data_IF_742827106778
#
_entry.id   IF_742827106778
#
_cell.length_a   1.000
_cell.length_b   1.000
_cell.length_c   1.000
_cell.angle_alpha   90.00
_cell.angle_beta   90.00
_cell.angle_gamma   90.00
#
_symmetry.space_group_name_H-M   'P 1'
#
loop_
_entity.id
_entity.type
_entity.pdbx_description
1 polymer ?
#
# COMPACT_ATOMS: atom_id res chain seq x y z
N UNK A 1 18.34 -26.54 13.00
CA UNK A 1 16.98 -26.29 13.63
C UNK A 1 16.42 -25.14 13.65
N UNK A 2 15.02 -25.08 13.16
CA UNK A 2 14.38 -23.56 12.28
C UNK A 2 14.22 -22.41 13.64
N UNK A 3 15.00 -21.66 12.76
CA UNK A 3 14.89 -19.92 13.44
C UNK A 3 13.28 -19.74 13.01
N UNK A 4 12.56 -19.95 14.28
CA UNK A 4 10.92 -19.91 14.23
C UNK A 4 10.80 -18.15 14.15
N UNK A 5 10.72 -17.70 13.02
CA UNK A 5 9.79 -16.38 12.14
C UNK A 5 8.99 -16.20 12.90
N UNK A 6 8.65 -15.21 14.16
CA UNK A 6 8.04 -14.60 14.73
C UNK A 6 5.96 -14.07 14.07
N UNK A 7 5.17 -15.07 14.37
CA UNK A 7 4.12 -15.43 13.34
C UNK A 7 3.47 -14.54 14.16
N UNK A 8 3.35 -13.54 13.15
CA UNK A 8 2.30 -12.21 13.81
C UNK A 8 0.83 -13.29 13.18
N UNK A 9 -0.34 -12.67 14.24
CA UNK A 9 -1.76 -13.61 13.75
C UNK A 9 -2.02 -12.64 12.89
N UNK A 10 -1.60 -11.25 13.04
CA UNK A 10 -1.80 -10.38 11.50
C UNK A 10 -1.09 -10.17 10.81
N UNK A 11 -1.42 -10.33 9.65
CA UNK A 11 -0.26 -10.08 8.13
C UNK A 11 -0.52 -8.67 7.68
N UNK A 12 -0.30 -7.67 7.59
CA UNK A 12 -0.83 -6.43 6.75
C UNK A 12 -0.89 -6.68 5.50
N UNK A 13 0.31 -7.08 5.17
CA UNK A 13 -0.06 -7.45 3.44
C UNK A 13 -1.02 -8.41 2.77
N UNK A 14 -1.38 -9.53 4.08
CA UNK A 14 -2.37 -10.35 3.82
C UNK A 14 -3.34 -9.65 4.00
N UNK A 15 -4.04 -8.57 4.13
CA UNK A 15 -4.91 -7.99 4.68
C UNK A 15 -5.06 -7.09 3.62
N UNK A 16 -4.10 -5.93 3.21
CA UNK A 16 -4.36 -5.55 1.58
C UNK A 16 -4.59 -6.54 0.50
N UNK A 17 -4.16 -7.58 0.34
CA UNK A 17 -4.30 -8.45 -0.75
C UNK A 17 -5.48 -8.90 -0.63
N UNK A 18 -6.22 -9.02 0.62
CA UNK A 18 -7.95 -9.74 0.89
C UNK A 18 -8.72 -8.31 0.34
N UNK A 19 -8.23 -7.18 1.06
CA UNK A 19 -8.80 -5.75 0.43
C UNK A 19 -9.10 -5.70 -1.54
N UNK A 20 -7.76 -5.55 -1.78
CA UNK A 20 -7.65 -5.53 -2.95
C UNK A 20 -8.56 -6.48 -3.63
N UNK A 21 -8.75 -8.11 -3.87
CA UNK A 21 -9.22 -9.04 -4.02
C UNK A 21 -10.92 -8.33 -4.38
N UNK A 22 -11.19 -8.08 -2.99
CA UNK A 22 -12.43 -7.49 -2.97
C UNK A 22 -12.78 -6.14 -3.99
N UNK A 23 -12.72 -5.47 -4.65
CA UNK A 23 -12.65 -4.36 -5.61
C UNK A 23 -12.92 -4.92 -7.07
N UNK A 24 -14.02 -4.22 -7.34
CA UNK A 24 -14.32 -4.61 -8.75
C UNK A 24 -13.59 -4.10 -9.98
N UNK A 25 -13.08 -5.31 -10.67
CA UNK A 25 -11.88 -4.46 -11.07
C UNK A 25 -12.04 -4.56 -12.87
N UNK A 26 -11.33 -3.38 -13.23
CA UNK A 26 -11.58 -2.74 -14.63
C UNK A 26 -10.32 -2.33 -14.93
N UNK A 27 -9.26 -3.14 -15.23
CA UNK A 27 -7.91 -2.17 -15.35
C UNK A 27 -7.06 -1.70 -14.44
N UNK A 28 -7.55 -1.20 -13.33
CA UNK A 28 -6.95 -1.01 -12.32
C UNK A 28 -5.40 -1.07 -12.38
N UNK A 29 -4.36 -0.06 -12.03
CA UNK A 29 -2.95 0.31 -11.98
C UNK A 29 -2.99 0.67 -10.33
N UNK A 30 -1.93 -0.24 -9.69
CA UNK A 30 -1.56 0.10 -8.47
C UNK A 30 0.06 -0.12 -8.26
N UNK A 31 -0.03 1.09 -7.53
CA UNK A 31 1.79 1.60 -6.81
C UNK A 31 1.71 0.31 -5.47
N UNK A 32 2.77 -0.12 -5.31
CA UNK A 32 3.00 -0.73 -4.16
C UNK A 32 4.28 -0.44 -3.40
N UNK A 33 4.43 0.49 -2.95
CA UNK A 33 5.61 1.80 -2.66
C UNK A 33 5.75 1.36 -0.87
N UNK A 34 7.52 0.90 -1.04
CA UNK A 34 7.94 -0.07 -0.06
C UNK A 34 7.43 -1.78 -0.37
N UNK A 35 7.56 -1.61 -1.52
CA UNK A 35 6.91 -3.41 -1.87
C UNK A 35 8.03 -4.76 -1.21
N UNK A 36 9.13 -4.46 -0.78
CA UNK A 36 9.93 -5.47 -0.23
C UNK A 36 10.08 -6.74 -1.35
N UNK A 37 9.36 -7.85 -0.65
CA UNK A 37 9.84 -9.03 -1.57
C UNK A 37 8.22 -9.03 -2.47
N UNK A 38 7.96 -7.94 -2.90
CA UNK A 38 6.75 -7.68 -4.22
C UNK A 38 5.47 -8.91 -4.08
N UNK A 39 4.98 -8.71 -2.55
CA UNK A 39 4.48 -9.98 -2.14
C UNK A 39 2.72 -9.21 -2.83
N UNK A 40 2.73 -8.22 -2.63
CA UNK A 40 1.36 -7.82 -3.67
C UNK A 40 1.42 -7.76 -4.92
N UNK A 41 2.23 -7.13 -5.72
CA UNK A 41 2.79 -7.66 -7.26
C UNK A 41 2.42 -8.95 -7.32
N UNK A 42 3.07 -9.89 -6.74
CA UNK A 42 3.31 -11.43 -7.03
C UNK A 42 1.40 -12.25 -6.87
N UNK A 43 0.83 -11.60 -5.79
CA UNK A 43 -0.82 -11.88 -5.61
C UNK A 43 -1.46 -11.81 -6.84
N UNK A 44 -1.61 -10.39 -7.03
CA UNK A 44 -2.30 -9.70 -8.14
C UNK A 44 -1.81 -9.60 -9.05
N UNK A 45 -1.21 -10.31 -9.72
CA UNK A 45 -0.42 -10.41 -11.42
C UNK A 45 -1.51 -10.77 -12.25
N UNK A 46 -2.21 -11.49 -12.13
CA UNK A 46 -3.90 -11.82 -13.25
C UNK A 46 -5.06 -10.80 -13.00
N UNK A 47 -5.07 -10.17 -12.08
CA UNK A 47 -6.10 -9.29 -11.89
C UNK A 47 -5.93 -7.90 -11.90
N UNK A 48 -4.87 -7.03 -11.76
CA UNK A 48 -4.27 -5.55 -11.56
C UNK A 48 -2.74 -5.74 -12.08
N UNK A 49 -2.67 -4.60 -12.67
CA UNK A 49 -0.98 -4.06 -13.10
C UNK A 49 -0.59 -3.66 -11.75
N UNK A 50 0.36 -4.03 -11.69
CA UNK A 50 1.25 -3.51 -9.64
C UNK A 50 2.32 -3.45 -10.16
N UNK A 51 2.80 -1.73 -10.02
CA UNK A 51 4.13 -1.75 -9.73
C UNK A 51 4.82 -1.46 -8.52
N UNK A 52 5.63 -2.39 -8.08
CA UNK A 52 6.45 -2.62 -7.04
C UNK A 52 7.34 -1.41 -7.23
N UNK A 53 7.53 -0.34 -6.03
CA UNK A 53 8.64 0.75 -6.03
C UNK A 53 9.41 0.54 -4.25
N UNK A 54 10.99 0.83 -4.80
CA UNK A 54 11.22 0.95 -3.48
C UNK A 54 12.78 2.66 -4.35
N UNK A 55 11.64 3.36 -4.54
CA UNK A 55 12.41 4.93 -5.33
C UNK A 55 12.23 5.17 -6.44
N UNK A 56 11.41 4.42 -7.61
CA UNK A 56 11.41 4.46 -8.66
C UNK A 56 10.54 5.93 -9.44
N UNK A 57 10.87 6.60 -10.55
CA UNK A 57 9.75 7.81 -10.78
C UNK A 57 8.50 7.23 -11.69
N UNK A 58 7.60 7.13 -10.97
CA UNK A 58 6.31 7.40 -12.15
C UNK A 58 5.82 8.81 -12.64
N UNK A 59 4.92 8.83 -13.33
CA UNK A 59 4.39 9.94 -13.90
C UNK A 59 3.31 9.79 -12.91
N UNK A 60 2.78 11.19 -13.04
CA UNK A 60 1.73 11.73 -12.24
C UNK A 60 0.41 11.61 -12.81
N UNK A 61 -0.65 11.16 -11.86
CA UNK A 61 -1.79 10.83 -12.21
C UNK A 61 -1.58 9.65 -13.58
N UNK A 62 -0.88 8.89 -12.82
CA UNK A 62 -0.45 7.17 -13.27
C UNK A 62 -1.24 6.20 -12.83
N UNK A 63 -1.53 6.04 -11.67
CA UNK A 63 -2.29 4.80 -11.11
C UNK A 63 -3.56 5.40 -10.27
N UNK A 64 -4.39 4.24 -9.79
CA UNK A 64 -5.70 4.64 -9.33
C UNK A 64 -5.74 4.12 -8.25
N UNK A 65 -4.50 3.25 -6.96
CA UNK A 65 -4.58 3.03 -6.21
C UNK A 65 -2.97 3.26 -5.47
N UNK A 66 -2.41 3.68 -4.63
CA UNK A 66 -1.01 3.84 -4.20
C UNK A 66 -1.49 2.87 -2.38
N UNK A 67 -0.51 1.73 -2.52
CA UNK A 67 -0.45 1.28 -1.55
C UNK A 67 1.00 1.57 -0.70
N UNK A 68 0.54 1.94 0.72
CA UNK A 68 2.14 1.71 1.76
C UNK A 68 1.64 0.56 2.72
N UNK A 69 2.42 -0.28 2.82
CA UNK A 69 2.80 -1.68 3.51
C UNK A 69 3.94 -1.64 4.43
N UNK A 70 3.89 -1.20 5.91
CA UNK A 70 5.01 -0.86 6.95
C UNK A 70 6.05 -0.47 6.22
N UNK A 71 5.90 0.28 5.00
CA UNK A 71 7.17 1.50 4.45
C UNK A 71 7.05 2.37 5.08
N UNK A 72 6.26 3.13 5.62
CA UNK A 72 6.30 4.66 6.49
C UNK A 72 7.09 4.24 7.41
N UNK A 73 8.59 3.94 7.25
CA UNK A 73 9.50 4.44 8.86
C UNK A 73 10.34 5.30 8.17
N UNK A 74 9.94 6.43 7.40
CA UNK A 74 10.92 7.63 7.43
C UNK A 74 10.22 8.78 8.36
N UNK A 75 10.87 10.14 8.69
CA UNK A 75 10.55 10.98 9.12
C UNK A 75 10.33 12.16 8.43
N UNK A 76 9.46 11.74 6.99
CA UNK A 76 9.03 12.86 6.54
C UNK A 76 7.66 12.06 6.15
N UNK A 77 6.38 12.26 6.59
CA UNK A 77 5.57 11.47 6.09
C UNK A 77 5.23 12.51 5.13
N UNK A 78 5.00 13.87 5.07
CA UNK A 78 4.75 14.54 4.15
C UNK A 78 5.04 14.33 2.54
N UNK A 79 6.82 13.90 2.82
CA UNK A 79 6.79 13.16 0.99
C UNK A 79 6.34 12.20 0.96
N UNK A 80 5.61 11.38 1.32
CA UNK A 80 5.00 10.07 1.14
C UNK A 80 3.81 10.27 0.85
N UNK A 81 3.19 11.05 1.45
CA UNK A 81 1.78 11.42 1.21
C UNK A 81 1.61 12.46 0.04
N UNK A 82 2.73 13.69 -0.26
CA UNK A 82 2.49 14.64 -1.28
C UNK A 82 3.01 13.45 -3.20
N UNK A 83 3.98 12.38 -2.25
CA UNK A 83 4.16 11.28 -3.91
C UNK A 83 2.82 10.79 -4.11
N UNK A 84 2.07 10.12 -2.92
CA UNK A 84 1.07 9.75 -3.26
C UNK A 84 0.04 10.04 -4.04
N UNK A 85 -0.52 11.43 -3.57
CA UNK A 85 -1.19 12.45 -4.20
C UNK A 85 -0.55 12.57 -5.57
N UNK A 86 0.97 13.06 -5.64
CA UNK A 86 0.96 13.44 -7.57
C UNK A 86 0.90 12.05 -8.25
N UNK A 87 0.88 11.21 -7.66
CA UNK A 87 0.81 9.53 -8.54
C UNK A 87 -0.47 9.12 -8.85
N UNK A 88 -1.62 9.51 -7.54
CA UNK A 88 -2.79 9.11 -7.74
C UNK A 88 -3.49 10.45 -9.30
N UNK A 89 -4.72 9.51 -9.98
CA UNK A 89 -5.31 9.91 -10.79
C UNK A 89 -6.52 10.74 -9.59
N UNK A 90 -7.23 11.72 -10.55
CA UNK A 90 -8.39 12.53 -9.86
C UNK A 90 -9.08 11.41 -9.75
N UNK A 91 -9.95 11.22 -8.15
CA UNK A 91 -11.02 10.21 -7.41
C UNK A 91 -10.61 8.98 -7.08
N UNK A 92 -9.03 8.68 -6.81
CA UNK A 92 -8.59 7.30 -6.82
C UNK A 92 -8.39 6.74 -5.22
N UNK A 93 -7.96 6.28 -4.86
CA UNK A 93 -8.06 5.71 -3.49
C UNK A 93 -6.45 5.92 -2.92
N UNK A 94 -5.88 5.88 -1.81
CA UNK A 94 -4.82 5.80 -0.81
C UNK A 94 -5.01 4.67 0.25
N UNK A 95 -4.02 3.94 0.50
CA UNK A 95 -4.52 3.01 1.33
C UNK A 95 -3.19 2.87 1.85
N UNK A 96 -2.93 3.21 3.31
CA UNK A 96 -1.78 2.81 4.58
C UNK A 96 -2.07 1.65 5.00
N UNK A 97 -1.29 0.64 5.64
CA UNK A 97 -0.91 0.03 6.82
C UNK A 97 0.04 0.08 7.11
N UNK A 98 -0.21 0.47 9.05
CA UNK A 98 1.14 0.76 9.26
C UNK A 98 1.22 -0.23 10.24
N UNK A 99 2.00 -1.29 10.82
CA UNK A 99 2.13 -1.77 12.21
C UNK A 99 3.60 -1.16 12.94
N UNK A 100 2.99 0.22 14.16
CA UNK A 100 3.72 0.35 15.05
C UNK A 100 4.01 -0.72 16.13
N UNK A 101 5.40 -0.96 16.75
CA UNK A 101 5.80 -1.05 17.75
C UNK A 101 6.97 -0.87 18.43
N UNK A 102 6.90 -0.54 19.85
CA UNK A 102 6.76 -0.60 21.02
C UNK A 102 5.92 0.47 21.58
N UNK A 103 4.56 0.49 22.35
CA UNK A 103 4.65 1.44 23.45
C UNK A 103 3.05 2.47 23.26
N UNK A 104 1.96 2.22 22.18
CA UNK A 104 0.79 2.15 22.19
C UNK A 104 -0.32 0.68 22.10
N UNK A 105 -0.76 0.68 22.75
CA UNK A 105 -1.97 -0.43 22.97
C UNK A 105 -2.71 -0.01 21.89
N UNK A 106 -2.65 0.15 20.12
CA UNK A 106 -3.13 0.10 19.75
C UNK A 106 -2.99 0.26 18.00
N UNK A 107 -3.28 -0.30 17.42
CA UNK A 107 -3.16 -1.33 15.69
C UNK A 107 -3.95 -0.33 15.35
N UNK A 108 -3.37 0.82 15.02
CA UNK A 108 -3.99 1.84 14.36
C UNK A 108 -3.71 1.56 12.67
N UNK A 109 -4.65 1.22 11.84
CA UNK A 109 -5.03 0.80 10.34
C UNK A 109 -4.95 2.41 10.01
N UNK A 110 -4.21 2.92 9.31
CA UNK A 110 -4.58 4.37 9.09
C UNK A 110 -5.30 4.26 7.44
N UNK A 111 -6.78 4.48 7.38
CA UNK A 111 -7.35 4.65 6.16
C UNK A 111 -7.66 6.35 5.65
N UNK A 112 -6.60 6.45 5.24
CA UNK A 112 -6.71 8.04 4.26
C UNK A 112 -7.87 7.88 2.69
N UNK A 113 -8.93 8.22 2.77
CA UNK A 113 -9.88 8.43 2.06
C UNK A 113 -9.84 9.43 1.06
N UNK A 114 -8.79 9.65 0.01
CA UNK A 114 -8.95 10.86 -0.11
C UNK A 114 -10.20 10.78 -1.84
N UNK A 115 -11.46 11.30 -0.84
CA UNK A 115 -12.44 11.54 -2.04
C UNK A 115 -12.21 12.53 -3.03
N UNK A 116 -11.66 12.98 -4.33
CA UNK A 116 -12.03 13.85 -5.16
C UNK A 116 -13.53 13.84 -5.51
N UNK A 117 -13.93 14.71 -4.86
CA UNK A 117 -15.17 15.11 -5.38
C UNK A 117 -15.45 15.20 -6.98
N UNK A 118 -16.40 14.39 -7.80
CA UNK A 118 -17.26 14.35 -8.02
C UNK A 118 -18.98 13.68 -7.45
#
# INVERSE_FOLDING_TARGET
>A
MSGLSKVWSYNPVSSIIHWLRSLAWSGLVIADMGCGDAKISKAMSSLATVHSFDLVPLESGSVDIVVFCLSLMGTDLHEYFREANRLLKNGCVFKSSLCFNKFYTGQEILYIHFFSSR
#
